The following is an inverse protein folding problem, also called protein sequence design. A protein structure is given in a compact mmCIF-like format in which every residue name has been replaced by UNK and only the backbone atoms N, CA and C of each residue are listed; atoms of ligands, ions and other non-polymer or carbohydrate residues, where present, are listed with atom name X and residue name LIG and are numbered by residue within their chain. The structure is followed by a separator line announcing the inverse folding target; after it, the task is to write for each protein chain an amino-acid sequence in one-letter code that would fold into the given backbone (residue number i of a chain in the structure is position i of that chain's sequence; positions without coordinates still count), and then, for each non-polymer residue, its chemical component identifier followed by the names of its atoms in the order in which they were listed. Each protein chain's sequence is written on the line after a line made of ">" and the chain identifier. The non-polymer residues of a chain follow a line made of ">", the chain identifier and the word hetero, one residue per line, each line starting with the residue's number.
data_IF_072572785436
#
_entry.id   IF_072572785436
#
_cell.length_a   1.000
_cell.length_b   1.000
_cell.length_c   1.000
_cell.angle_alpha   90.00
_cell.angle_beta   90.00
_cell.angle_gamma   90.00
#
_symmetry.space_group_name_H-M   'P 1'
#
loop_
_entity.id
_entity.type
_entity.pdbx_description
1 polymer ?
#
# COMPACT_ATOMS: atom_id res chain seq x y z
N UNK A 1 -56.53 3.66 15.78
CA UNK A 1 -55.79 2.77 14.69
C UNK A 1 -56.41 3.54 13.03
N UNK A 2 -57.10 5.03 12.87
CA UNK A 2 -57.44 5.23 11.49
C UNK A 2 -56.46 6.33 10.70
N UNK A 3 -56.29 6.81 12.00
CA UNK A 3 -54.75 8.10 11.62
C UNK A 3 -53.73 7.46 11.31
N UNK A 4 -53.05 6.32 12.07
CA UNK A 4 -51.98 5.53 11.86
C UNK A 4 -51.81 4.99 10.46
N UNK A 5 -53.05 4.41 10.48
CA UNK A 5 -52.66 3.79 8.81
C UNK A 5 -52.85 5.18 7.71
N UNK A 6 -53.13 6.03 7.86
CA UNK A 6 -52.94 7.31 7.05
C UNK A 6 -51.72 8.41 7.00
N UNK A 7 -51.23 7.90 8.03
CA UNK A 7 -49.11 8.29 8.20
C UNK A 7 -48.48 7.17 7.47
N UNK A 8 -49.26 6.02 7.52
CA UNK A 8 -47.99 5.06 6.87
C UNK A 8 -48.66 5.26 5.38
N UNK A 9 -49.83 5.58 5.08
CA UNK A 9 -49.70 5.62 3.44
C UNK A 9 -49.06 7.27 2.94
N UNK A 10 -49.35 7.87 3.35
CA UNK A 10 -48.61 9.52 3.86
C UNK A 10 -47.34 9.37 3.64
N UNK A 11 -46.57 8.63 4.27
CA UNK A 11 -44.91 8.26 3.98
C UNK A 11 -44.74 7.11 2.97
N UNK A 12 -45.46 6.41 2.58
CA UNK A 12 -44.80 5.65 1.41
C UNK A 12 -45.70 6.19 -0.07
N UNK A 13 -46.11 7.71 0.23
CA UNK A 13 -46.45 8.11 -1.16
C UNK A 13 -45.08 9.28 -0.99
N UNK A 14 -44.77 9.48 0.21
CA UNK A 14 -43.61 10.63 0.05
C UNK A 14 -42.54 9.99 -0.13
N UNK A 15 -41.89 8.80 0.34
CA UNK A 15 -40.73 7.84 -0.04
C UNK A 15 -41.06 7.35 -1.78
N UNK A 16 -41.62 6.99 -2.07
CA UNK A 16 -42.19 6.77 -3.65
C UNK A 16 -41.82 7.99 -4.33
N UNK A 17 -42.31 9.32 -4.09
CA UNK A 17 -42.69 10.40 -5.03
C UNK A 17 -41.24 10.92 -4.73
N UNK A 18 -40.40 10.79 -3.41
CA UNK A 18 -39.12 11.32 -3.53
C UNK A 18 -38.36 10.76 -4.37
N UNK A 19 -38.22 9.13 -4.35
CA UNK A 19 -37.42 8.80 -5.49
C UNK A 19 -38.00 8.53 -6.58
N UNK A 20 -38.90 9.17 -6.99
CA UNK A 20 -39.34 9.49 -8.70
C UNK A 20 -38.72 10.58 -8.63
N UNK A 21 -38.28 11.78 -8.41
CA UNK A 21 -37.52 13.05 -8.51
C UNK A 21 -36.00 13.17 -8.88
N UNK A 22 -35.71 11.97 -7.94
CA UNK A 22 -34.11 11.77 -8.26
C UNK A 22 -33.57 11.09 -9.72
N UNK A 23 -33.88 12.09 -10.55
CA UNK A 23 -32.62 11.34 -12.15
C UNK A 23 -31.61 10.98 -11.03
N UNK A 24 -30.85 9.97 -11.29
CA UNK A 24 -29.15 9.63 -11.24
C UNK A 24 -28.58 10.46 -12.09
N UNK A 25 -27.97 11.12 -11.48
CA UNK A 25 -27.13 12.46 -11.87
C UNK A 25 -26.06 11.35 -13.22
N UNK A 26 -26.77 11.76 -14.49
CA UNK A 26 -26.64 11.20 -15.66
C UNK A 26 -24.83 11.50 -15.84
N UNK A 27 -24.09 10.61 -15.43
CA UNK A 27 -22.43 10.39 -16.29
C UNK A 27 -22.61 11.54 -17.88
N UNK A 28 -22.26 12.44 -17.90
CA UNK A 28 -22.22 13.09 -18.92
C UNK A 28 -20.46 12.81 -19.78
N UNK A 29 -20.86 11.47 -19.99
CA UNK A 29 -19.65 10.98 -21.35
C UNK A 29 -18.77 12.03 -21.88
N UNK A 30 -18.35 13.11 -21.31
CA UNK A 30 -17.81 14.24 -22.40
C UNK A 30 -16.59 13.23 -23.29
N UNK A 31 -17.29 13.02 -24.93
CA UNK A 31 -16.09 12.11 -25.84
C UNK A 31 -14.81 12.89 -25.22
N UNK A 32 -13.97 11.92 -25.26
CA UNK A 32 -12.08 12.28 -25.43
C UNK A 32 -11.90 12.99 -26.63
N UNK A 33 -12.34 14.49 -26.79
CA UNK A 33 -11.84 14.77 -28.26
C UNK A 33 -9.94 14.63 -28.11
N UNK A 34 -9.27 13.80 -28.74
CA UNK A 34 -8.07 13.63 -28.77
C UNK A 34 -7.80 14.65 -29.85
N UNK A 35 -6.89 16.03 -29.36
CA UNK A 35 -6.00 16.70 -30.14
C UNK A 35 -4.98 16.14 -30.88
N UNK A 36 -4.87 15.93 -31.94
CA UNK A 36 -4.14 15.07 -32.94
C UNK A 36 -2.95 15.88 -32.67
N UNK A 37 -1.98 15.10 -31.22
CA UNK A 37 -0.62 15.97 -31.56
C UNK A 37 0.62 15.58 -32.88
N UNK A 38 0.39 16.93 -33.26
CA UNK A 38 1.94 16.76 -34.23
C UNK A 38 2.77 15.68 -34.55
N UNK A 39 3.13 15.08 -34.88
CA UNK A 39 4.06 14.26 -34.61
C UNK A 39 5.51 15.08 -35.48
N UNK A 40 5.81 14.92 -33.63
CA UNK A 40 7.62 15.71 -33.61
C UNK A 40 7.42 14.90 -32.77
N UNK A 41 8.67 13.86 -33.24
CA UNK A 41 9.68 12.98 -32.55
C UNK A 41 9.32 12.54 -31.47
N UNK A 42 8.41 11.86 -31.14
CA UNK A 42 8.15 11.33 -29.86
C UNK A 42 8.72 10.37 -29.46
N UNK A 43 10.41 10.36 -29.13
CA UNK A 43 11.18 9.72 -28.54
C UNK A 43 10.00 8.28 -27.82
N UNK A 44 10.06 6.98 -27.80
CA UNK A 44 9.49 5.89 -27.73
C UNK A 44 9.44 6.01 -26.28
N UNK A 45 7.86 6.53 -26.06
CA UNK A 45 7.74 6.72 -24.35
C UNK A 45 8.38 5.59 -23.58
N UNK A 46 8.92 5.53 -23.22
CA UNK A 46 9.52 4.13 -22.20
C UNK A 46 8.35 4.01 -21.20
N UNK A 47 7.75 3.30 -20.50
CA UNK A 47 6.89 2.83 -19.51
C UNK A 47 7.94 2.86 -18.30
N UNK A 48 7.55 3.56 -17.51
CA UNK A 48 8.10 3.66 -15.92
C UNK A 48 7.41 2.57 -15.14
N UNK A 49 8.43 1.31 -14.44
CA UNK A 49 8.04 -0.05 -14.16
C UNK A 49 7.91 0.56 -12.55
N UNK A 50 7.06 0.33 -11.78
CA UNK A 50 6.46 0.22 -10.86
C UNK A 50 6.56 -1.04 -9.57
N UNK A 51 7.26 -1.99 -8.85
CA UNK A 51 6.57 -2.90 -8.05
C UNK A 51 6.28 -2.42 -6.99
N UNK A 52 5.09 -2.49 -6.15
CA UNK A 52 5.58 -2.10 -4.82
C UNK A 52 4.90 -3.56 -4.20
N UNK A 53 5.23 -3.72 -2.81
CA UNK A 53 5.08 -5.24 -1.98
C UNK A 53 4.58 -4.02 -1.04
N UNK A 54 3.99 -5.49 -0.41
CA UNK A 54 2.98 -4.94 1.11
C UNK A 54 4.38 -5.21 2.74
N UNK A 55 3.60 -5.54 3.31
CA UNK A 55 4.38 -5.29 4.83
C UNK A 55 5.41 -6.42 4.83
N UNK A 56 7.04 -5.59 4.98
CA UNK A 56 8.31 -6.25 5.45
C UNK A 56 8.64 -6.08 6.74
N UNK A 57 8.55 -7.56 7.19
CA UNK A 57 8.75 -7.72 8.36
C UNK A 57 10.60 -8.24 8.46
N UNK A 58 11.56 -7.73 8.77
CA UNK A 58 13.11 -8.17 9.19
C UNK A 58 13.23 -8.45 10.36
N UNK A 59 12.17 -9.29 11.61
CA UNK A 59 12.25 -9.18 12.97
C UNK A 59 11.78 -10.43 12.67
N UNK A 60 12.02 -11.44 14.54
CA UNK A 60 11.78 -12.61 14.52
C UNK A 60 12.14 -13.54 13.53
N UNK A 61 11.07 -14.20 13.25
CA UNK A 61 11.57 -15.61 12.28
C UNK A 61 12.26 -15.15 11.01
N UNK A 62 12.36 -13.89 10.43
CA UNK A 62 13.11 -13.68 9.47
C UNK A 62 14.39 -13.66 9.78
N UNK A 63 14.82 -12.95 10.57
CA UNK A 63 15.97 -12.96 11.39
C UNK A 63 16.62 -14.16 11.57
N UNK A 64 15.81 -14.56 12.48
CA UNK A 64 15.97 -16.57 12.81
C UNK A 64 16.56 -16.72 11.71
N UNK A 65 16.09 -16.96 10.58
CA UNK A 65 16.30 -17.56 9.42
C UNK A 65 17.68 -17.14 8.71
N UNK A 66 17.76 -15.32 8.65
CA UNK A 66 19.25 -14.40 8.83
C UNK A 66 20.61 -15.36 9.24
N UNK A 67 20.14 -15.52 11.06
CA UNK A 67 20.97 -15.94 11.34
C UNK A 67 21.48 -17.80 11.33
N UNK A 68 20.05 -18.00 11.37
CA UNK A 68 20.56 -20.01 11.20
C UNK A 68 20.71 -20.03 10.04
N UNK A 69 19.99 -19.65 8.58
CA UNK A 69 20.98 -20.19 7.50
C UNK A 69 21.48 -19.03 6.56
N UNK A 70 21.42 -17.71 6.71
CA UNK A 70 21.49 -16.93 6.04
C UNK A 70 23.38 -16.61 6.67
N UNK A 71 23.48 -17.09 7.85
CA UNK A 71 24.71 -17.01 8.53
C UNK A 71 25.34 -15.43 8.88
N UNK A 72 24.08 -14.38 9.46
CA UNK A 72 24.12 -12.99 9.75
C UNK A 72 24.22 -12.41 8.49
N UNK A 73 23.84 -13.15 7.26
CA UNK A 73 23.58 -12.03 5.95
C UNK A 73 22.38 -11.39 5.57
N UNK A 74 21.95 -10.13 6.04
CA UNK A 74 20.68 -9.87 5.68
C UNK A 74 19.94 -9.70 4.55
N UNK A 75 21.22 -9.71 3.63
CA UNK A 75 20.39 -10.25 2.21
C UNK A 75 20.10 -11.46 1.92
N UNK A 76 20.10 -12.49 2.79
CA UNK A 76 19.08 -13.64 2.51
C UNK A 76 18.01 -14.10 2.34
N UNK A 77 17.03 -12.99 2.88
CA UNK A 77 15.60 -13.27 2.76
C UNK A 77 15.14 -12.87 1.19
N UNK A 78 16.33 -11.86 0.48
CA UNK A 78 15.91 -11.39 -0.68
C UNK A 78 16.53 -12.07 -1.70
N UNK A 79 17.82 -13.18 -1.58
CA UNK A 79 18.34 -13.86 -2.78
C UNK A 79 18.11 -14.17 -4.01
N UNK A 80 16.53 -14.68 -3.96
CA UNK A 80 15.78 -15.20 -4.85
C UNK A 80 15.45 -14.26 -5.55
N UNK A 81 15.08 -13.33 -5.29
CA UNK A 81 14.08 -12.09 -5.15
C UNK A 81 14.42 -10.67 -6.47
N UNK A 82 15.82 -10.83 -5.89
CA UNK A 82 16.59 -9.28 -5.81
C UNK A 82 16.40 -8.83 -6.90
N UNK A 83 17.14 -9.57 -8.18
CA UNK A 83 17.03 -9.85 -9.52
C UNK A 83 15.44 -9.07 -10.58
N UNK A 84 14.32 -9.80 -9.88
CA UNK A 84 13.25 -9.16 -10.37
C UNK A 84 12.43 -7.96 -10.10
N UNK A 85 13.28 -7.67 -8.77
CA UNK A 85 12.99 -6.07 -7.71
C UNK A 85 14.01 -5.38 -8.55
N UNK A 86 15.04 -5.27 -8.60
CA UNK A 86 15.98 -4.30 -9.51
C UNK A 86 15.50 -4.18 -10.93
N UNK A 87 14.63 -4.69 -11.58
CA UNK A 87 13.96 -4.49 -12.45
C UNK A 87 13.26 -3.85 -13.12
N UNK A 88 12.60 -2.71 -12.15
CA UNK A 88 11.86 -1.66 -12.06
C UNK A 88 12.38 -0.48 -11.84
N UNK A 89 11.92 0.79 -11.96
CA UNK A 89 12.81 2.09 -11.56
C UNK A 89 11.98 2.50 -10.31
N UNK A 90 11.07 1.69 -9.49
CA UNK A 90 10.61 2.01 -8.17
C UNK A 90 10.21 0.92 -7.59
N UNK A 91 10.90 0.79 -6.52
CA UNK A 91 10.55 -0.70 -5.56
C UNK A 91 10.56 0.24 -4.54
N UNK A 92 8.81 0.15 -4.17
CA UNK A 92 8.10 0.40 -3.13
C UNK A 92 8.19 -0.56 -1.69
N UNK A 93 8.31 -0.41 -0.01
CA UNK A 93 7.83 -1.45 0.72
C UNK A 93 7.33 -0.74 1.53
N UNK A 94 6.52 -1.33 2.38
CA UNK A 94 5.43 -1.07 3.23
C UNK A 94 6.75 -1.37 4.69
N UNK A 95 7.29 -1.36 6.03
CA UNK A 95 8.12 -1.43 6.86
C UNK A 95 7.01 -1.61 7.59
N UNK A 96 6.88 -3.11 8.12
CA UNK A 96 6.32 -3.56 9.64
C UNK A 96 7.01 -2.93 10.90
N UNK A 97 7.94 -2.72 11.05
CA UNK A 97 8.52 -2.24 12.19
C UNK A 97 9.84 -1.57 12.16
N UNK A 98 10.55 -0.91 13.06
CA UNK A 98 11.44 -0.19 13.23
C UNK A 98 12.49 -0.66 12.70
N UNK A 99 13.84 -0.10 11.98
CA UNK A 99 15.04 -0.81 11.62
C UNK A 99 16.12 0.06 12.61
N UNK A 100 16.48 -0.55 14.09
CA UNK A 100 17.28 0.70 14.75
C UNK A 100 17.80 -0.58 15.83
N UNK A 101 18.82 0.34 16.59
CA UNK A 101 19.49 0.06 17.53
C UNK A 101 19.27 0.59 18.98
N UNK A 102 18.48 1.80 18.81
CA UNK A 102 18.09 2.85 19.72
C UNK A 102 16.50 2.52 20.30
N UNK A 103 15.95 2.81 20.72
CA UNK A 103 14.38 2.95 21.44
C UNK A 103 14.50 2.17 22.38
N UNK A 104 12.98 2.47 23.00
CA UNK A 104 12.54 1.66 24.35
C UNK A 104 11.50 0.81 23.87
N UNK A 105 10.96 -0.50 23.76
CA UNK A 105 9.84 -1.14 23.55
C UNK A 105 8.87 -0.18 24.17
N UNK A 106 7.65 0.31 23.35
CA UNK A 106 6.29 1.28 24.37
C UNK A 106 5.46 -0.29 24.05
N UNK A 107 5.35 -0.87 23.38
CA UNK A 107 4.13 -2.03 22.46
C UNK A 107 4.06 -3.21 23.66
N UNK A 108 3.38 -3.86 23.02
CA UNK A 108 3.11 -5.30 23.35
C UNK A 108 4.38 -6.41 23.28
N UNK A 109 4.23 -7.77 23.76
CA UNK A 109 5.13 -8.78 22.75
C UNK A 109 4.95 -8.92 21.26
N UNK A 110 4.49 -8.34 20.69
CA UNK A 110 4.01 -8.23 19.17
C UNK A 110 4.78 -6.77 18.68
N UNK A 111 5.63 -6.43 19.34
CA UNK A 111 6.23 -5.19 19.42
C UNK A 111 7.66 -5.69 18.32
N UNK A 112 7.65 -4.66 17.08
CA UNK A 112 9.07 -5.33 16.06
C UNK A 112 10.28 -4.04 16.07
N UNK A 113 11.44 -4.83 15.87
CA UNK A 113 12.62 -4.03 16.03
C UNK A 113 13.85 -4.83 15.44
N UNK A 114 13.90 -4.82 13.93
CA UNK A 114 14.34 -5.26 13.24
C UNK A 114 15.88 -4.97 13.30
N UNK A 115 17.21 -5.57 13.20
CA UNK A 115 18.50 -5.07 13.42
C UNK A 115 19.02 -4.00 12.44
N UNK A 116 19.68 -3.77 12.74
CA UNK A 116 19.97 -2.00 11.62
C UNK A 116 20.86 -2.77 10.55
N UNK A 117 21.63 -4.01 10.14
CA UNK A 117 22.11 -4.30 9.71
C UNK A 117 20.92 -5.03 8.28
N UNK A 118 19.63 -5.18 8.24
CA UNK A 118 18.77 -5.39 7.82
C UNK A 118 18.23 -4.34 6.66
N UNK A 119 18.95 -3.61 6.81
CA UNK A 119 18.91 -2.45 5.93
C UNK A 119 19.59 -2.64 4.36
N UNK A 120 20.94 -3.41 4.63
CA UNK A 120 21.55 -3.83 3.48
C UNK A 120 20.45 -5.20 2.64
N UNK A 121 19.66 -5.81 3.19
CA UNK A 121 18.94 -6.62 2.10
C UNK A 121 17.91 -5.54 1.76
N UNK A 122 17.69 -4.84 2.52
CA UNK A 122 16.40 -4.18 1.26
C UNK A 122 17.18 -3.48 0.48
N UNK A 123 18.06 -2.74 0.61
CA UNK A 123 19.12 -1.94 -0.25
C UNK A 123 19.66 -3.39 -1.56
N UNK A 124 20.10 -4.40 -1.14
CA UNK A 124 20.21 -5.21 -2.08
C UNK A 124 19.37 -5.58 -2.76
N UNK A 125 18.12 -5.73 -2.65
CA UNK A 125 16.97 -6.18 -2.76
C UNK A 125 16.42 -4.89 -3.58
N UNK A 126 16.92 -4.16 -4.14
CA UNK A 126 17.09 -2.91 -4.70
C UNK A 126 15.41 -1.95 -4.26
N UNK A 127 14.69 -1.73 -3.17
CA UNK A 127 14.17 -0.88 -2.68
C UNK A 127 14.55 0.58 -2.44
N UNK A 128 14.23 1.46 -3.10
CA UNK A 128 14.57 2.92 -3.08
C UNK A 128 13.51 3.81 -2.38
N UNK A 129 12.35 3.55 -2.23
CA UNK A 129 11.07 4.07 -1.50
C UNK A 129 10.39 2.89 -0.32
N UNK A 130 10.57 3.66 0.92
CA UNK A 130 10.15 2.80 2.27
C UNK A 130 9.19 3.97 2.63
N UNK A 131 7.94 2.94 2.87
CA UNK A 131 6.52 3.97 3.73
C UNK A 131 7.28 3.23 5.47
N UNK A 132 6.43 4.21 6.19
CA UNK A 132 6.66 4.13 7.87
C UNK A 132 4.93 4.10 8.19
N UNK A 133 3.96 3.95 7.27
CA UNK A 133 2.42 3.95 7.56
C UNK A 133 2.25 2.80 8.33
N UNK A 134 2.90 2.52 9.04
CA UNK A 134 2.70 0.91 9.48
C UNK A 134 2.32 0.85 11.49
N UNK A 135 1.42 0.18 11.84
CA UNK A 135 0.66 0.65 12.79
C UNK A 135 2.02 -0.02 14.28
N UNK A 136 3.29 -0.75 13.30
CA UNK A 136 4.52 -0.74 14.30
C UNK A 136 5.85 0.60 14.35
N UNK A 137 5.19 1.38 13.39
CA UNK A 137 6.18 2.41 13.27
C UNK A 137 7.11 2.92 14.14
N UNK A 138 6.23 2.71 15.73
CA UNK A 138 6.63 3.53 17.14
C UNK A 138 7.01 2.20 18.18
N UNK A 139 7.04 1.12 17.53
CA UNK A 139 6.95 0.06 18.84
C UNK A 139 8.02 0.30 19.80
N UNK A 140 9.37 0.82 19.43
CA UNK A 140 10.21 1.97 19.88
C UNK A 140 10.77 2.83 20.22
N UNK A 141 9.40 3.97 20.25
CA UNK A 141 10.07 5.39 20.46
C UNK A 141 9.73 6.18 19.48
#
# INVERSE_FOLDING_TARGET
>A
MKWALISIILGIILFFGISFFIEPAGIEIIPFQQKETSTLLVGEEQPIKIILVGDIMLDRGVEYMVEKEGKGDFRFPFIKIADYLKGADIVFGNLEGVISDKGIKVGSIYSFRANPKAIEGLIFAGFNVLSLANNHAFDYG
#
